data_IF_692787498769
#
_entry.id   IF_692787498769
#
_cell.length_a   1.000
_cell.length_b   1.000
_cell.length_c   1.000
_cell.angle_alpha   90.00
_cell.angle_beta   90.00
_cell.angle_gamma   90.00
#
_symmetry.space_group_name_H-M   'P 1'
#
loop_
_entity.id
_entity.type
_entity.pdbx_description
1 polymer ?
#
# COMPACT_ATOMS: atom_id res chain seq x y z
N UNK A 1 -19.01 1.64 10.88
CA UNK A 1 -17.82 1.43 11.02
C UNK A 1 -17.07 3.24 10.83
N UNK A 2 -16.22 3.25 11.47
CA UNK A 2 -15.24 4.66 11.34
C UNK A 2 -13.73 4.73 10.63
N UNK A 3 -13.49 5.62 9.88
CA UNK A 3 -12.29 5.62 9.36
C UNK A 3 -11.25 5.16 9.71
N UNK A 4 -10.73 5.78 11.65
CA UNK A 4 -9.55 5.64 11.93
C UNK A 4 -9.74 3.78 12.38
N UNK A 5 -11.04 3.27 12.50
CA UNK A 5 -11.20 1.76 12.96
C UNK A 5 -10.42 0.90 11.73
N UNK A 6 -10.70 1.71 10.49
CA UNK A 6 -10.41 0.58 9.61
C UNK A 6 -8.99 0.66 9.67
N UNK A 7 -8.36 2.11 9.53
CA UNK A 7 -6.76 2.30 9.33
C UNK A 7 -6.33 0.97 10.71
N UNK A 8 -6.34 1.54 12.18
CA UNK A 8 -5.98 0.79 12.96
C UNK A 8 -6.10 -0.57 12.67
N UNK A 9 -6.89 -1.31 12.13
CA UNK A 9 -7.40 -2.09 11.63
C UNK A 9 -6.28 -2.60 10.45
N UNK A 10 -5.63 -2.08 9.69
CA UNK A 10 -4.81 -2.15 8.52
C UNK A 10 -3.61 -2.61 9.47
N UNK A 11 -2.37 -1.21 9.96
CA UNK A 11 -1.67 -0.79 10.67
C UNK A 11 -1.37 -2.12 11.62
N UNK A 12 -2.36 -2.57 12.07
CA UNK A 12 -2.06 -3.66 13.06
C UNK A 12 -1.58 -4.82 12.02
N UNK A 13 -1.60 -5.02 11.28
CA UNK A 13 -1.24 -5.97 10.71
C UNK A 13 -0.49 -6.04 9.91
N UNK A 14 0.57 -4.85 10.17
CA UNK A 14 1.86 -4.51 9.45
C UNK A 14 3.25 -4.95 10.74
N UNK A 15 3.97 -5.81 10.17
CA UNK A 15 5.25 -6.41 11.21
C UNK A 15 5.77 -4.95 11.51
N UNK A 16 6.82 -4.93 12.09
CA UNK A 16 7.56 -3.76 13.13
C UNK A 16 8.02 -2.70 11.97
N UNK A 17 8.54 -4.16 10.99
CA UNK A 17 9.94 -3.16 9.82
C UNK A 17 8.50 -2.28 8.61
N UNK A 18 7.36 -3.34 8.47
CA UNK A 18 6.16 -2.81 7.36
C UNK A 18 5.92 -1.34 7.88
N UNK A 19 5.92 -1.35 9.29
CA UNK A 19 5.34 -0.39 10.00
C UNK A 19 6.16 1.04 10.33
N UNK A 20 7.60 0.61 9.89
CA UNK A 20 8.55 1.83 10.27
C UNK A 20 8.87 2.04 8.93
N UNK A 21 8.80 1.88 8.05
CA UNK A 21 8.80 1.33 6.83
C UNK A 21 7.80 2.90 6.41
N UNK A 22 6.39 1.98 6.39
CA UNK A 22 4.97 3.31 6.44
C UNK A 22 4.95 4.44 7.26
N UNK A 23 5.98 4.56 8.49
CA UNK A 23 6.01 5.67 8.82
C UNK A 23 7.15 6.68 8.39
N UNK A 24 7.90 5.89 7.55
CA UNK A 24 9.57 6.31 6.84
C UNK A 24 8.48 7.45 5.55
N UNK A 25 7.48 6.59 5.05
CA UNK A 25 7.13 7.10 3.57
C UNK A 25 6.10 8.15 4.09
N UNK A 26 5.07 8.04 4.96
CA UNK A 26 4.36 9.06 5.48
C UNK A 26 5.47 10.67 6.23
N UNK A 27 6.33 10.79 6.69
CA UNK A 27 7.27 11.87 6.80
C UNK A 27 8.04 12.28 5.49
N UNK A 28 8.22 11.59 4.30
CA UNK A 28 9.39 11.96 3.44
C UNK A 28 8.13 12.55 2.26
N UNK A 29 6.86 12.49 2.60
CA UNK A 29 5.76 13.09 1.47
C UNK A 29 5.87 14.51 1.67
N UNK A 30 5.99 15.43 0.43
CA UNK A 30 6.39 16.71 0.67
C UNK A 30 4.97 17.46 0.66
N UNK A 31 3.56 16.47 0.02
CA UNK A 31 2.66 16.86 0.06
C UNK A 31 1.62 17.71 1.09
N UNK A 32 1.09 18.78 1.74
CA UNK A 32 0.42 19.33 2.44
C UNK A 32 -0.71 18.46 2.25
N UNK A 33 -1.37 18.34 3.22
CA UNK A 33 -0.89 18.42 4.85
C UNK A 33 -0.38 17.28 5.26
N UNK A 34 1.01 17.76 5.86
CA UNK A 34 2.15 16.92 6.09
C UNK A 34 1.77 16.88 7.56
N UNK A 35 2.60 15.46 8.05
CA UNK A 35 2.63 14.65 9.01
C UNK A 35 3.88 15.24 9.71
N UNK A 36 4.54 15.59 10.71
CA UNK A 36 5.76 15.47 11.59
C UNK A 36 6.01 14.93 12.10
N UNK A 37 7.74 14.65 12.17
CA UNK A 37 8.20 13.29 12.97
C UNK A 37 7.92 13.34 14.23
N UNK A 38 8.06 14.87 14.97
CA UNK A 38 7.43 14.99 16.36
C UNK A 38 6.21 14.19 16.37
N UNK A 39 5.38 14.28 15.65
CA UNK A 39 3.87 13.60 15.86
C UNK A 39 4.03 11.87 16.04
N UNK A 40 4.82 10.76 15.12
CA UNK A 40 4.68 10.16 14.83
C UNK A 40 5.58 9.21 15.21
N UNK A 41 7.05 9.60 15.81
CA UNK A 41 8.14 9.38 16.05
C UNK A 41 7.85 8.60 17.05
N UNK A 42 8.30 7.49 17.77
CA UNK A 42 8.31 6.26 18.58
C UNK A 42 6.41 6.07 19.17
N UNK A 43 5.70 6.39 18.32
CA UNK A 43 4.50 6.28 18.69
C UNK A 43 4.13 4.74 18.47
N UNK A 44 2.95 4.13 18.42
CA UNK A 44 2.05 3.09 18.05
C UNK A 44 1.31 3.32 17.25
N UNK A 45 1.30 2.76 16.34
CA UNK A 45 0.03 2.22 15.36
C UNK A 45 -1.15 2.78 15.72
N UNK A 46 -1.75 2.32 17.10
CA UNK A 46 -2.82 3.18 17.32
C UNK A 46 -3.00 4.69 17.61
N UNK A 47 -1.45 5.09 17.61
CA UNK A 47 -1.73 6.58 17.69
C UNK A 47 -1.20 7.08 16.57
N UNK A 48 -0.60 6.84 15.85
CA UNK A 48 -0.27 7.00 14.39
C UNK A 48 -1.56 6.89 13.38
N UNK A 49 -2.24 5.97 14.19
CA UNK A 49 -3.68 6.14 13.17
C UNK A 49 -4.43 7.72 13.17
N UNK A 50 -4.44 8.00 15.09
CA UNK A 50 -4.91 9.23 15.48
C UNK A 50 -4.52 10.42 14.72
N UNK A 51 -3.58 10.59 14.66
CA UNK A 51 -2.69 11.56 14.00
C UNK A 51 -2.80 11.84 12.82
N UNK A 52 -2.92 10.37 11.67
CA UNK A 52 -3.16 10.56 10.32
C UNK A 52 -4.69 11.31 10.32
N UNK A 53 -5.60 11.01 11.38
CA UNK A 53 -6.74 11.12 10.98
C UNK A 53 -7.01 12.74 11.34
N UNK A 54 -6.43 13.16 12.53
CA UNK A 54 -6.43 14.65 12.56
C UNK A 54 -5.67 15.67 11.73
N UNK A 55 -4.48 14.79 10.99
CA UNK A 55 -3.53 15.72 9.70
C UNK A 55 -4.72 15.92 8.78
N UNK A 56 -5.32 14.56 8.27
CA UNK A 56 -6.00 14.28 7.38
C UNK A 56 -7.30 14.04 7.51
N UNK A 57 -8.04 15.29 6.27
CA UNK A 57 -9.24 15.17 6.40
C UNK A 57 -10.09 13.17 6.32
N UNK A 58 -11.07 12.76 7.03
CA UNK A 58 -11.65 11.93 7.11
C UNK A 58 -12.10 11.01 5.81
N UNK A 59 -11.64 11.69 4.91
CA UNK A 59 -12.30 11.32 3.43
C UNK A 59 -10.76 10.98 2.11
N UNK A 60 -10.03 11.98 3.10
CA UNK A 60 -8.91 11.86 2.69
C UNK A 60 -7.34 10.77 3.03
N UNK A 61 -7.83 10.87 4.26
CA UNK A 61 -6.94 9.54 5.49
C UNK A 61 -6.61 8.30 4.38
N UNK A 62 -7.94 8.19 4.11
CA UNK A 62 -7.52 6.58 3.38
C UNK A 62 -7.25 6.22 2.21
N UNK A 63 -7.27 7.53 1.04
CA UNK A 63 -6.47 7.31 0.16
C UNK A 63 -5.00 7.97 0.10
N UNK A 64 -4.54 8.89 0.99
CA UNK A 64 -3.39 9.03 1.63
C UNK A 64 -2.82 7.67 2.00
N UNK A 65 -3.20 6.85 3.19
CA UNK A 65 -2.84 5.45 3.28
C UNK A 65 -2.65 4.60 2.61
N UNK A 66 -3.08 4.59 1.39
CA UNK A 66 -3.46 3.84 0.54
C UNK A 66 -2.00 3.87 -0.44
N UNK A 67 -1.49 5.27 -0.18
CA UNK A 67 -0.70 5.38 -1.40
C UNK A 67 0.63 5.23 -0.81
N UNK A 68 0.57 5.63 0.34
CA UNK A 68 2.13 5.54 1.28
C UNK A 68 2.26 4.08 1.85
N UNK A 69 1.41 3.00 1.22
CA UNK A 69 1.19 1.46 1.28
C UNK A 69 1.45 0.89 0.48
N UNK A 70 1.36 1.84 -1.22
CA UNK A 70 1.98 1.21 -2.44
C UNK A 70 3.62 1.44 -2.25
N UNK A 71 3.90 3.14 -2.04
CA UNK A 71 5.42 3.17 -1.60
C UNK A 71 6.20 2.63 -0.80
N UNK A 72 5.44 1.91 0.27
CA UNK A 72 6.38 0.80 1.00
C UNK A 72 6.06 -0.77 0.99
N UNK A 73 5.62 -0.64 -0.47
CA UNK A 73 5.75 -1.89 -1.14
C UNK A 73 4.96 -3.29 -0.94
N UNK A 74 3.67 -1.99 0.30
CA UNK A 74 2.88 -3.08 1.15
C UNK A 74 1.22 -3.28 0.24
N UNK A 75 1.30 -3.52 -0.86
CA UNK A 75 0.31 -4.07 -1.90
C UNK A 75 -0.72 -4.83 -1.11
N UNK A 76 -0.51 -5.56 -0.56
CA UNK A 76 -1.76 -6.48 0.19
C UNK A 76 -2.63 -5.52 0.91
N UNK A 77 -2.29 -4.80 1.93
CA UNK A 77 -2.68 -4.26 2.89
C UNK A 77 -3.25 -2.49 2.14
N UNK A 78 -2.62 -2.39 0.83
CA UNK A 78 -3.01 -1.17 0.06
C UNK A 78 -4.39 -1.62 -0.62
N UNK A 79 -4.36 -2.62 -1.15
CA UNK A 79 -5.56 -3.42 -1.71
C UNK A 79 -6.68 -3.27 -0.87
N UNK A 80 -6.37 -4.48 0.32
CA UNK A 80 -7.38 -4.18 1.30
C UNK A 80 -8.26 -3.07 2.31
N UNK A 81 -7.58 -1.59 2.31
CA UNK A 81 -7.36 -0.76 2.69
C UNK A 81 -8.51 0.26 1.82
N UNK A 82 -8.05 -0.15 -0.10
CA UNK A 82 -8.66 0.56 -0.56
C UNK A 82 -10.19 -0.01 -0.65
N UNK A 83 -10.07 -1.30 -0.55
CA UNK A 83 -11.50 -2.08 -0.64
C UNK A 83 -12.70 -1.97 0.33
N UNK A 84 -11.80 -1.51 1.39
CA UNK A 84 -12.44 -1.44 2.81
C UNK A 84 -13.28 -0.21 2.64
N UNK A 85 -12.49 1.37 2.25
CA UNK A 85 -12.95 2.49 1.98
C UNK A 85 -13.76 2.79 0.89
N UNK A 86 -13.77 1.65 -0.25
CA UNK A 86 -14.91 1.31 -1.26
C UNK A 86 -16.40 1.48 -0.73
N UNK A 87 -16.23 0.42 -0.15
CA UNK A 87 -17.64 -0.40 0.54
C UNK A 87 -17.96 0.67 1.36
N UNK A 88 -17.01 1.80 2.22
CA UNK A 88 -17.89 2.19 3.21
C UNK A 88 -18.45 3.89 2.52
N UNK A 89 -17.92 4.09 1.33
CA UNK A 89 -18.55 4.84 0.58
C UNK A 89 -20.08 4.63 -0.44
N UNK A 90 -20.01 3.28 -0.74
CA UNK A 90 -20.83 2.75 -1.06
C UNK A 90 -22.25 2.72 -0.36
N UNK A 91 -21.75 2.26 0.70
CA UNK A 91 -22.87 2.25 1.74
C UNK A 91 -23.66 3.58 2.51
N UNK A 92 -22.91 4.94 1.95
CA UNK A 92 -23.97 6.26 2.05
C UNK A 92 -24.85 6.06 0.57
N UNK A 93 -24.68 6.14 -0.30
CA UNK A 93 -25.72 6.42 -1.34
C UNK A 93 -27.09 5.75 -1.42
N UNK A 94 -27.45 4.40 -0.81
CA UNK A 94 -28.10 3.78 -0.18
C UNK A 94 -29.51 4.52 0.45
N UNK A 95 -29.06 5.13 1.00
CA UNK A 95 -30.11 6.19 2.21
C UNK A 95 -31.21 7.29 1.56
N UNK A 96 -31.10 7.50 0.22
CA UNK A 96 -32.16 8.50 -0.41
C UNK A 96 -32.66 7.84 -1.43
N UNK A 97 -33.48 6.87 -1.28
CA UNK A 97 -34.88 6.23 -1.01
C UNK A 97 -35.98 5.66 -0.04
N UNK A 98 -36.76 5.74 0.44
CA UNK A 98 -38.32 6.13 -0.10
C UNK A 98 -38.34 6.92 1.42
N UNK A 99 -39.16 8.26 1.13
CA UNK A 99 -40.70 8.50 1.43
C UNK A 99 -41.25 9.11 0.79
N UNK A 100 -42.07 8.49 -0.34
CA UNK A 100 -43.37 9.31 -1.30
C UNK A 100 -44.32 10.08 0.25
N UNK A 101 -44.11 11.28 0.23
CA UNK A 101 -45.52 12.17 0.61
C UNK A 101 -44.76 13.39 0.02
N UNK A 102 -46.63 13.79 -0.16
CA UNK A 102 -46.30 15.03 -1.71
C UNK A 102 -45.76 16.64 -1.42
N UNK A 103 -45.81 17.38 -2.70
CA UNK A 103 -45.72 18.42 -2.07
C UNK A 103 -44.19 19.41 -2.10
N UNK A 104 -43.29 19.69 -3.02
CA UNK A 104 -43.78 21.46 -3.49
C UNK A 104 -42.08 21.86 -4.39
N UNK A 105 -42.71 22.57 -5.30
CA UNK A 105 -41.18 23.57 -6.24
C UNK A 105 -40.44 23.93 -5.57
N UNK A 106 -39.15 23.90 -6.40
CA UNK A 106 -37.88 24.20 -5.37
C UNK A 106 -36.90 24.18 -6.65
N UNK A 107 -36.87 25.01 -7.85
CA UNK A 107 -35.57 24.84 -8.98
C UNK A 107 -34.41 25.57 -7.75
N UNK A 108 -33.56 24.76 -8.03
CA UNK A 108 -32.13 25.49 -7.88
C UNK A 108 -30.91 24.56 -8.93
N UNK A 109 -31.08 24.85 -10.20
CA UNK A 109 -29.73 24.31 -10.92
C UNK A 109 -28.48 24.72 -9.91
N UNK A 110 -27.86 24.39 -9.33
CA UNK A 110 -26.48 23.87 -9.07
C UNK A 110 -26.18 23.30 -9.95
N UNK A 111 -25.41 22.82 -11.43
CA UNK A 111 -24.89 22.20 -12.51
C UNK A 111 -23.78 21.44 -11.37
N UNK A 112 -23.78 20.08 -11.16
CA UNK A 112 -23.08 19.19 -11.33
C UNK A 112 -22.02 18.40 -12.56
N UNK A 113 -22.04 19.42 -12.80
CA UNK A 113 -20.48 19.13 -13.89
C UNK A 113 -18.95 18.92 -13.12
N UNK A 114 -19.07 17.92 -12.47
CA UNK A 114 -17.63 16.89 -12.38
C UNK A 114 -17.64 15.81 -13.25
N UNK A 115 -17.89 16.25 -14.76
CA UNK A 115 -17.05 15.20 -15.52
C UNK A 115 -15.53 14.71 -14.86
N UNK A 116 -15.75 13.44 -14.31
CA UNK A 116 -14.08 12.45 -13.96
C UNK A 116 -14.82 11.13 -14.77
N UNK A 117 -14.75 11.56 -16.25
CA UNK A 117 -14.26 10.48 -17.07
C UNK A 117 -12.97 9.91 -16.66
N UNK A 118 -12.87 9.16 -15.76
CA UNK A 118 -11.65 7.83 -15.72
C UNK A 118 -11.91 6.68 -16.49
N UNK A 119 -11.54 6.47 -17.48
CA UNK A 119 -11.82 5.37 -18.39
C UNK A 119 -10.32 5.06 -17.70
N UNK A 120 -10.72 3.62 -16.56
CA UNK A 120 -9.58 2.73 -16.24
C UNK A 120 -9.27 2.31 -17.16
N UNK A 121 -8.31 2.28 -18.57
CA UNK A 121 -7.60 1.56 -19.07
C UNK A 121 -6.75 0.54 -17.97
N UNK A 122 -7.46 -0.83 -17.75
CA UNK A 122 -6.54 -1.63 -17.65
C UNK A 122 -5.69 -2.06 -18.21
N UNK A 123 -4.03 -1.41 -18.00
CA UNK A 123 -3.29 -1.80 -18.28
C UNK A 123 -2.77 -2.79 -17.95
N UNK A 124 -2.37 -3.92 -18.85
CA UNK A 124 -1.94 -4.90 -18.52
C UNK A 124 -0.49 -5.21 -18.18
N UNK A 125 0.05 -4.79 -17.14
CA UNK A 125 1.36 -4.72 -17.03
C UNK A 125 2.30 -5.86 -15.65
N UNK A 126 1.10 -6.69 -15.12
CA UNK A 126 1.25 -7.42 -13.83
C UNK A 126 2.20 -8.61 -14.65
N UNK A 127 2.18 -8.84 -16.05
CA UNK A 127 2.97 -10.37 -16.47
C UNK A 127 4.56 -10.31 -16.74
N UNK A 128 4.79 -9.10 -16.38
CA UNK A 128 6.59 -9.07 -16.84
C UNK A 128 7.41 -8.75 -15.87
N UNK A 129 7.00 -8.73 -14.44
CA UNK A 129 7.53 -8.48 -13.44
C UNK A 129 7.67 -9.99 -12.65
N UNK A 130 7.25 -10.84 -12.85
CA UNK A 130 7.48 -12.37 -12.21
C UNK A 130 8.42 -13.25 -12.67
N UNK A 131 8.66 -13.17 -14.48
CA UNK A 131 9.71 -13.27 -15.06
C UNK A 131 11.13 -12.76 -14.03
N UNK A 132 11.49 -11.83 -14.39
CA UNK A 132 12.30 -11.12 -13.52
C UNK A 132 12.93 -11.45 -12.34
N UNK A 133 12.19 -11.96 -11.41
CA UNK A 133 12.26 -12.48 -9.87
C UNK A 133 12.98 -14.14 -10.09
N UNK A 134 12.25 -14.45 -11.06
CA UNK A 134 12.82 -16.14 -11.07
C UNK A 134 13.96 -16.20 -11.80
N UNK A 135 14.55 -15.47 -12.35
CA UNK A 135 15.54 -14.90 -13.65
C UNK A 135 16.88 -15.29 -12.19
N UNK A 136 16.81 -13.82 -11.51
CA UNK A 136 18.09 -13.58 -10.51
C UNK A 136 18.16 -15.14 -9.57
N UNK A 137 17.01 -15.72 -9.01
CA UNK A 137 17.07 -16.53 -8.11
C UNK A 137 17.79 -17.95 -8.90
N UNK A 138 17.83 -18.26 -10.20
CA UNK A 138 18.53 -18.92 -11.15
C UNK A 138 19.99 -18.90 -11.28
N UNK A 139 20.28 -17.52 -11.34
CA UNK A 139 22.03 -17.26 -11.51
C UNK A 139 22.42 -17.52 -10.50
N UNK A 140 21.76 -17.11 -9.13
CA UNK A 140 23.02 -17.52 -8.00
C UNK A 140 22.90 -18.61 -7.67
N UNK A 141 22.13 -19.40 -7.78
CA UNK A 141 22.36 -21.09 -7.88
C UNK A 141 23.10 -21.96 -8.59
N UNK A 142 23.47 -20.97 -9.85
CA UNK A 142 24.22 -21.71 -10.82
C UNK A 142 26.10 -21.28 -10.13
N UNK A 143 26.23 -20.10 -9.61
CA UNK A 143 27.67 -19.56 -9.72
C UNK A 143 28.03 -20.13 -7.93
N UNK A 144 27.05 -20.70 -7.13
CA UNK A 144 27.77 -21.47 -5.68
C UNK A 144 28.07 -22.90 -6.44
N UNK A 145 27.47 -23.77 -7.63
CA UNK A 145 27.84 -24.90 -7.66
C UNK A 145 28.92 -25.26 -8.59
N UNK A 146 29.50 -23.91 -9.07
CA UNK A 146 30.73 -23.97 -9.88
C UNK A 146 32.17 -22.96 -8.71
N UNK A 147 31.94 -23.04 -7.85
CA UNK A 147 32.78 -22.46 -7.04
C UNK A 147 32.94 -24.10 -6.22
N UNK A 148 31.46 -24.82 -5.81
CA UNK A 148 32.31 -25.85 -5.22
C UNK A 148 33.31 -26.85 -6.28
N UNK A 149 32.56 -27.21 -7.37
CA UNK A 149 33.60 -28.25 -7.98
C UNK A 149 34.89 -27.66 -8.22
N UNK A 150 35.61 -26.18 -8.38
CA UNK A 150 36.60 -25.93 -7.94
C UNK A 150 37.51 -25.80 -7.21
N UNK A 151 37.10 -25.94 -6.06
CA UNK A 151 37.16 -26.52 -4.82
C UNK A 151 37.97 -27.62 -4.78
N UNK A 152 36.90 -28.59 -5.15
CA UNK A 152 37.39 -30.28 -5.45
C UNK A 152 38.42 -30.71 -6.27
N UNK A 153 38.48 -29.88 -7.33
CA UNK A 153 39.40 -29.62 -8.34
C UNK A 153 41.09 -29.33 -7.55
N UNK A 154 41.18 -28.88 -6.91
CA UNK A 154 42.27 -27.72 -6.46
C UNK A 154 42.70 -28.73 -5.55
N UNK A 155 41.78 -29.55 -4.71
CA UNK A 155 42.03 -30.80 -3.67
C UNK A 155 42.67 -31.97 -4.21
N UNK A 156 42.26 -32.25 -5.57
CA UNK A 156 42.77 -33.29 -6.28
C UNK A 156 44.13 -33.60 -6.59
N UNK A 157 44.13 -31.93 -7.48
CA UNK A 157 45.91 -31.61 -7.97
C UNK A 157 46.80 -31.59 -6.92
N UNK A 158 46.44 -31.19 -5.65
CA UNK A 158 47.33 -31.27 -4.23
C UNK A 158 47.66 -32.81 -3.96
N UNK A 159 47.08 -33.61 -4.23
CA UNK A 159 47.32 -35.51 -3.87
C UNK A 159 48.38 -36.03 -4.92
N UNK A 160 48.39 -35.27 -6.01
CA UNK A 160 48.92 -35.70 -6.99
C UNK A 160 50.91 -35.57 -7.36
N UNK A 161 51.07 -34.50 -6.34
CA UNK A 161 52.17 -33.92 -6.54
C UNK A 161 53.10 -34.71 -5.20
N UNK A 162 52.99 -35.15 -4.49
CA UNK A 162 53.38 -35.93 -3.33
C UNK A 162 53.37 -37.40 -3.49
N UNK A 163 53.37 -38.31 -4.52
CA UNK A 163 54.07 -39.44 -5.28
C UNK A 163 54.75 -39.67 -6.23
#
# INVERSE_FOLDING_TARGET
MSVQKVLKRCLRKLSKEEFKEFVYQLLDREEHPKVHKKQVEGKDYIDVAKVMVSVFSKNKVLKVAVEILKEAKLNKQAKRLAAAAKKMLESRKTTKRTSEDEDEDGDEDEDEDEDEDEEEEEDDEEEEEEEEEEEEEEEEEEEEEEEEEKEEEEEEEEEDDDS
#
